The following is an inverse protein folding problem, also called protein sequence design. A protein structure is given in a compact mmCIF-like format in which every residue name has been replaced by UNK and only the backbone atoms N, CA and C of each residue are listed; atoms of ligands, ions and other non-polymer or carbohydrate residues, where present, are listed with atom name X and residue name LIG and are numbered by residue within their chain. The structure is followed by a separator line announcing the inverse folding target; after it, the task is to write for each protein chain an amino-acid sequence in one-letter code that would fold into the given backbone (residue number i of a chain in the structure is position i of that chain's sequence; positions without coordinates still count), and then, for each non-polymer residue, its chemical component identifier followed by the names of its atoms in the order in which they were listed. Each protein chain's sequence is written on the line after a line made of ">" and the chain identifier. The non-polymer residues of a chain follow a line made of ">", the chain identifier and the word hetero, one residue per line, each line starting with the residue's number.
data_IF_824653758446
#
_entry.id   IF_824653758446
#
_cell.length_a   1.000
_cell.length_b   1.000
_cell.length_c   1.000
_cell.angle_alpha   90.00
_cell.angle_beta   90.00
_cell.angle_gamma   90.00
#
_symmetry.space_group_name_H-M   'P 1'
#
loop_
_entity.id
_entity.type
_entity.pdbx_description
1 polymer ?
#
# COMPACT_ATOMS: atom_id res chain seq x y z
N UNK A 1 2.02 -3.35 26.61
CA UNK A 1 2.48 -3.55 25.51
C UNK A 1 2.08 -1.95 24.76
N UNK A 2 1.90 -1.17 24.36
CA UNK A 2 1.78 0.06 23.11
C UNK A 2 0.99 -1.02 22.39
N UNK A 3 -0.08 -0.50 21.55
CA UNK A 3 -1.00 -0.96 20.47
C UNK A 3 -0.42 -0.39 19.32
N UNK A 4 -0.01 -1.67 18.29
CA UNK A 4 0.64 -1.28 17.20
C UNK A 4 -0.70 -0.40 16.21
N UNK A 5 0.28 0.61 15.58
CA UNK A 5 -0.76 1.43 14.66
C UNK A 5 0.15 1.00 13.30
N UNK A 6 -1.32 0.59 12.91
CA UNK A 6 -0.99 0.99 10.64
C UNK A 6 -1.66 1.28 10.27
N UNK A 7 -1.12 2.06 9.19
CA UNK A 7 -1.87 2.76 8.03
C UNK A 7 -1.54 1.85 6.91
N UNK A 8 -3.11 1.66 6.67
CA UNK A 8 -3.40 1.24 4.74
C UNK A 8 -3.57 2.43 4.01
N UNK A 9 -3.24 2.84 2.96
CA UNK A 9 -3.65 3.25 2.14
C UNK A 9 -4.12 2.45 1.28
N UNK A 10 -5.34 3.59 0.14
CA UNK A 10 -6.34 2.05 -0.76
C UNK A 10 -6.98 1.11 -0.15
N UNK A 11 -7.15 1.03 1.27
CA UNK A 11 -7.86 -0.05 1.91
C UNK A 11 -9.26 -0.02 1.70
N UNK A 12 -9.98 0.39 1.15
CA UNK A 12 -11.32 0.24 1.06
C UNK A 12 -12.07 -0.83 0.24
N UNK A 13 -11.17 -1.93 -0.09
CA UNK A 13 -11.36 -2.92 -1.22
C UNK A 13 -9.95 -3.81 -1.60
N UNK A 14 -9.56 -4.75 -2.48
CA UNK A 14 -8.61 -5.57 -2.85
C UNK A 14 -7.53 -5.68 -1.84
N UNK A 15 -6.52 -5.73 -2.24
CA UNK A 15 -5.31 -6.11 -1.49
C UNK A 15 -5.01 -5.26 -0.28
N UNK A 16 -5.48 -4.14 0.16
CA UNK A 16 -5.31 -3.02 1.15
C UNK A 16 -6.56 -3.70 1.96
N UNK A 17 -7.97 -3.97 1.67
CA UNK A 17 -8.82 -4.55 2.24
C UNK A 17 -8.43 -5.66 3.13
N UNK A 18 -7.60 -6.69 2.03
CA UNK A 18 -7.16 -7.71 2.41
C UNK A 18 -6.25 -7.69 3.59
N UNK A 19 -4.82 -7.04 3.40
CA UNK A 19 -4.15 -6.54 4.41
C UNK A 19 -5.15 -6.25 5.62
N UNK A 20 -5.59 -5.21 5.41
CA UNK A 20 -6.42 -4.62 6.47
C UNK A 20 -7.45 -6.04 7.48
N UNK A 21 -7.54 -6.56 6.86
CA UNK A 21 -8.28 -8.12 7.74
C UNK A 21 -7.41 -9.56 8.23
N UNK A 22 -6.03 -9.05 7.28
CA UNK A 22 -5.33 -10.57 7.99
C UNK A 22 -4.68 -9.66 8.80
N UNK A 23 -3.85 -8.38 9.13
CA UNK A 23 -3.26 -8.09 10.36
C UNK A 23 -4.48 -7.72 11.70
N UNK A 24 -5.96 -7.57 11.17
CA UNK A 24 -6.76 -7.73 12.71
C UNK A 24 -6.88 -8.93 12.92
N UNK A 25 -7.12 -10.06 12.05
CA UNK A 25 -7.39 -11.47 12.65
C UNK A 25 -6.13 -11.88 13.74
N UNK A 26 -4.63 -11.65 12.85
CA UNK A 26 -3.92 -11.91 13.36
C UNK A 26 -2.68 -11.11 14.50
N UNK A 27 -2.95 -10.17 14.54
CA UNK A 27 -2.37 -9.48 15.53
C UNK A 27 -3.80 -8.60 16.68
N UNK A 28 -3.39 -9.12 18.13
CA UNK A 28 -4.42 -8.82 19.09
C UNK A 28 -4.08 -7.10 19.27
N UNK A 29 -5.47 -6.93 19.49
CA UNK A 29 -5.46 -5.14 19.67
C UNK A 29 -4.89 -4.14 18.86
N UNK A 30 -4.45 -4.61 17.56
CA UNK A 30 -3.79 -3.89 16.38
C UNK A 30 -4.88 -2.51 16.21
N UNK A 31 -4.39 -1.44 16.43
CA UNK A 31 -4.85 -0.51 15.62
C UNK A 31 -4.69 0.00 14.00
N UNK A 32 -5.67 0.28 12.97
CA UNK A 32 -5.93 0.44 11.67
C UNK A 32 -6.30 1.80 11.67
N UNK A 33 -5.58 2.19 10.89
CA UNK A 33 -6.23 3.09 9.94
C UNK A 33 -6.07 3.36 8.41
N UNK A 34 -7.44 3.19 8.15
CA UNK A 34 -8.08 2.91 6.84
C UNK A 34 -7.99 4.10 6.09
N UNK A 35 -7.38 4.10 5.00
CA UNK A 35 -7.51 5.26 4.13
C UNK A 35 -7.93 5.11 2.82
N UNK A 36 -8.21 5.89 2.28
CA UNK A 36 -9.03 5.54 0.67
C UNK A 36 -10.02 7.09 0.92
N UNK A 37 -10.71 7.01 -0.95
CA UNK A 37 -11.64 8.15 -1.40
C UNK A 37 -12.95 8.01 -1.04
N UNK A 38 -13.36 6.91 -0.68
CA UNK A 38 -14.52 6.04 -0.84
C UNK A 38 -14.79 5.50 0.16
N UNK A 39 -15.52 6.89 1.31
CA UNK A 39 -16.26 6.56 2.90
C UNK A 39 -17.02 5.58 2.95
N UNK A 40 -17.96 4.92 2.15
CA UNK A 40 -18.75 3.53 2.49
C UNK A 40 -18.37 2.71 2.37
N UNK A 41 -17.20 2.09 1.60
CA UNK A 41 -16.45 0.47 1.36
C UNK A 41 -15.09 1.01 2.57
N UNK A 42 -14.57 2.13 2.96
CA UNK A 42 -13.38 2.21 4.14
C UNK A 42 -14.76 2.12 5.43
N UNK A 43 -15.33 2.58 5.54
CA UNK A 43 -16.44 1.86 6.71
C UNK A 43 -16.84 0.29 7.01
N UNK A 44 -17.40 -0.05 5.78
CA UNK A 44 -17.40 -1.57 5.65
C UNK A 44 -16.30 -2.15 6.06
N UNK A 45 -14.97 -1.98 5.22
CA UNK A 45 -13.91 -2.93 6.05
C UNK A 45 -13.02 -2.43 7.31
N UNK A 46 -13.75 -1.25 8.28
CA UNK A 46 -13.58 -1.21 9.07
C UNK A 46 -14.35 -1.93 10.04
N UNK A 47 -15.75 -2.00 10.42
CA UNK A 47 -16.61 -2.75 10.94
C UNK A 47 -15.91 -3.90 10.71
N UNK A 48 -15.49 -4.83 9.35
CA UNK A 48 -15.07 -6.28 9.34
C UNK A 48 -13.75 -6.80 9.83
N UNK A 49 -12.94 -5.46 10.07
CA UNK A 49 -11.49 -5.84 11.14
C UNK A 49 -12.10 -5.32 12.78
N UNK A 50 -12.62 -5.02 13.07
CA UNK A 50 -13.10 -4.53 14.50
C UNK A 50 -14.13 -6.37 15.24
N UNK A 51 -14.88 -6.76 13.87
CA UNK A 51 -15.07 -8.34 14.35
C UNK A 51 -14.10 -9.16 14.43
N UNK A 52 -13.31 -8.70 14.17
CA UNK A 52 -12.00 -9.44 13.87
C UNK A 52 -10.62 -9.09 15.17
N UNK A 53 -11.45 -8.33 16.14
CA UNK A 53 -10.96 -7.83 17.38
C UNK A 53 -9.78 -6.47 17.17
N UNK A 54 -9.53 -5.88 16.10
CA UNK A 54 -8.95 -4.93 15.70
C UNK A 54 -9.59 -3.60 16.71
N UNK A 55 -9.24 -2.53 16.80
CA UNK A 55 -9.72 -0.99 16.92
C UNK A 55 -9.31 -0.82 15.16
N UNK A 56 -10.38 -0.09 14.68
CA UNK A 56 -10.49 0.15 13.31
C UNK A 56 -11.29 1.46 12.84
N UNK A 57 -10.27 2.64 12.33
CA UNK A 57 -11.26 3.56 11.85
C UNK A 57 -10.67 4.08 10.05
N UNK A 58 -12.23 4.14 9.32
CA UNK A 58 -11.49 5.20 8.03
C UNK A 58 -11.73 6.31 8.00
N UNK A 59 -10.46 7.23 7.33
CA UNK A 59 -10.01 8.28 6.87
C UNK A 59 -10.20 8.94 5.00
N UNK A 60 -11.11 9.73 4.96
CA UNK A 60 -11.56 9.82 3.66
C UNK A 60 -10.54 11.05 3.44
N UNK A 61 -9.84 10.45 1.97
CA UNK A 61 -8.46 11.15 1.26
C UNK A 61 -8.25 10.83 0.23
N UNK A 62 -7.92 11.43 -0.60
CA UNK A 62 -7.40 11.64 -2.15
C UNK A 62 -6.19 11.40 -1.99
N UNK A 63 -5.04 10.46 -1.28
CA UNK A 63 -3.74 10.59 -1.46
C UNK A 63 -2.48 11.25 -1.87
N UNK A 64 -3.12 11.75 -3.39
CA UNK A 64 -2.62 12.70 -4.83
C UNK A 64 -2.28 14.11 -4.53
N UNK A 65 -3.35 14.41 -3.04
CA UNK A 65 -3.36 15.68 -2.51
C UNK A 65 -2.90 16.28 -1.67
N UNK A 66 -1.74 16.98 -1.35
CA UNK A 66 -0.96 17.03 -0.13
C UNK A 66 -1.80 17.94 1.26
N UNK A 67 -2.87 18.45 0.71
CA UNK A 67 -3.74 18.83 1.82
C UNK A 67 -4.37 18.20 1.79
N UNK A 68 -5.04 17.61 1.17
CA UNK A 68 -5.51 16.24 2.10
C UNK A 68 -4.81 15.53 2.52
N UNK A 69 -3.54 15.09 2.54
CA UNK A 69 -2.61 14.40 2.82
C UNK A 69 -2.13 14.82 4.53
N UNK A 70 -2.23 15.94 4.35
CA UNK A 70 -1.77 16.65 5.69
C UNK A 70 -2.98 16.96 6.55
N UNK A 71 -4.11 16.94 6.68
CA UNK A 71 -5.05 16.82 6.93
C UNK A 71 -5.49 15.66 7.31
N UNK A 72 -5.51 14.55 6.80
CA UNK A 72 -5.78 12.72 7.22
C UNK A 72 -4.36 12.30 8.26
N UNK A 73 -3.40 13.02 8.30
CA UNK A 73 -2.33 13.32 9.02
C UNK A 73 -2.72 13.45 10.46
N UNK A 74 -2.94 14.64 10.51
CA UNK A 74 -3.29 15.03 12.04
C UNK A 74 -4.86 14.52 12.25
N UNK A 75 -5.35 14.36 11.48
CA UNK A 75 -6.78 13.00 12.22
C UNK A 75 -6.07 11.76 12.79
N UNK A 76 -5.05 10.89 11.85
CA UNK A 76 -4.43 9.94 12.08
C UNK A 76 -3.80 10.15 13.66
N UNK A 77 -3.09 11.12 13.62
CA UNK A 77 -2.25 11.19 15.03
C UNK A 77 -3.30 11.59 16.31
N UNK A 78 -4.67 12.22 15.72
CA UNK A 78 -5.16 12.41 16.84
C UNK A 78 -5.92 11.78 17.56
N UNK A 79 -6.45 10.74 16.50
CA UNK A 79 -7.44 9.76 17.11
C UNK A 79 -6.70 8.24 17.55
N UNK A 80 -4.86 7.87 16.76
CA UNK A 80 -4.19 6.95 16.92
C UNK A 80 -2.76 6.99 17.84
N UNK A 81 -2.26 8.27 17.63
CA UNK A 81 -1.52 8.68 18.35
C UNK A 81 0.08 8.07 16.86
N UNK A 82 1.26 7.85 17.12
CA UNK A 82 1.48 7.42 16.34
C UNK A 82 1.49 6.42 15.44
N UNK A 83 1.92 6.25 13.93
CA UNK A 83 1.78 5.27 13.09
C UNK A 83 3.20 4.47 13.30
N UNK A 84 3.25 3.07 13.26
CA UNK A 84 4.64 2.17 13.47
C UNK A 84 4.20 1.34 12.58
N UNK A 85 3.58 1.33 11.57
CA UNK A 85 3.44 -0.17 10.16
C UNK A 85 2.75 1.05 9.05
N UNK A 86 3.45 1.96 8.21
CA UNK A 86 2.99 2.28 7.12
C UNK A 86 2.44 1.69 5.87
N UNK A 87 1.93 1.84 4.97
CA UNK A 87 1.32 0.68 3.82
C UNK A 87 0.74 1.47 2.64
N UNK A 88 1.65 2.00 2.10
CA UNK A 88 1.58 2.53 0.90
C UNK A 88 1.04 1.97 -0.02
N UNK A 89 -0.39 1.41 -0.19
CA UNK A 89 -0.91 0.30 -1.41
C UNK A 89 -1.73 1.15 -2.14
N UNK A 90 -2.44 1.94 -2.00
CA UNK A 90 -3.39 3.09 -2.91
C UNK A 90 -2.47 2.99 -4.40
N UNK A 91 -2.94 3.03 -5.30
CA UNK A 91 -2.85 3.02 -6.34
C UNK A 91 -4.14 2.26 -7.74
N UNK A 92 -4.02 3.14 -9.12
CA UNK A 92 -5.09 2.63 -9.77
C UNK A 92 -4.30 2.13 -11.14
N UNK A 93 -4.63 1.37 -12.32
CA UNK A 93 -4.07 0.44 -12.83
C UNK A 93 -5.44 1.28 -14.64
N UNK A 94 -4.79 2.01 -15.14
CA UNK A 94 -5.83 2.08 -16.80
C UNK A 94 -4.80 2.47 -17.96
N UNK A 95 -4.80 1.11 -18.11
CA UNK A 95 -4.50 0.74 -19.46
C UNK A 95 -4.79 2.28 -20.61
N UNK A 96 -3.37 2.36 -21.45
CA UNK A 96 -3.81 3.39 -22.81
C UNK A 96 -2.80 2.79 -23.45
N UNK A 97 -2.92 2.53 -24.85
CA UNK A 97 -2.00 2.79 -25.74
C UNK A 97 -1.25 4.26 -26.25
N UNK A 98 0.27 3.76 -25.99
CA UNK A 98 1.63 4.71 -26.11
C UNK A 98 0.89 6.08 -26.85
N UNK A 99 0.13 5.67 -27.79
CA UNK A 99 0.10 6.51 -29.06
C UNK A 99 -0.77 7.12 -28.62
N UNK A 100 -2.14 6.66 -28.15
CA UNK A 100 -3.55 7.30 -27.36
C UNK A 100 -3.31 8.01 -25.71
N UNK A 101 -2.18 7.46 -25.30
CA UNK A 101 -1.87 8.20 -23.81
C UNK A 101 -1.60 9.42 -23.83
N UNK A 102 -2.63 10.45 -23.46
CA UNK A 102 -2.68 11.71 -23.46
C UNK A 102 -2.04 12.40 -22.12
N UNK A 103 -1.51 13.59 -22.05
CA UNK A 103 -0.48 14.12 -20.86
C UNK A 103 -1.10 14.24 -19.65
N UNK A 104 -2.45 14.29 -19.93
CA UNK A 104 -3.62 14.64 -18.21
C UNK A 104 -3.19 13.11 -18.04
N UNK A 105 -4.07 12.15 -18.56
CA UNK A 105 -4.10 10.80 -18.31
C UNK A 105 -2.40 9.95 -17.80
N UNK A 106 -1.17 10.42 -18.55
CA UNK A 106 0.01 10.38 -17.88
C UNK A 106 0.00 10.85 -16.50
N UNK A 107 -0.34 12.03 -16.19
CA UNK A 107 0.09 12.35 -14.73
C UNK A 107 -0.81 12.29 -13.72
N UNK A 108 -2.77 11.62 -14.16
CA UNK A 108 -3.07 11.50 -13.12
C UNK A 108 -2.63 9.42 -12.73
N UNK A 109 -2.22 8.95 -13.57
CA UNK A 109 -1.68 7.53 -12.89
C UNK A 109 0.06 7.78 -12.19
N UNK A 110 0.61 9.17 -12.69
CA UNK A 110 2.09 8.98 -11.92
C UNK A 110 1.33 9.87 -10.46
N UNK A 111 0.77 10.57 -10.14
CA UNK A 111 -0.03 11.44 -8.98
C UNK A 111 -0.96 10.63 -7.74
N UNK A 112 -1.70 9.14 -9.14
CA UNK A 112 -2.44 8.52 -7.80
C UNK A 112 -0.97 7.42 -7.31
N UNK A 113 0.05 6.37 -8.05
CA UNK A 113 0.37 5.48 -7.74
C UNK A 113 2.35 5.83 -6.93
N UNK A 114 2.32 7.52 -7.55
CA UNK A 114 4.08 7.76 -7.20
C UNK A 114 3.94 8.67 -6.44
N UNK A 115 3.31 9.72 -7.00
CA UNK A 115 3.48 11.12 -6.10
C UNK A 115 2.89 11.02 -4.61
N UNK A 116 1.95 10.18 -4.27
CA UNK A 116 1.04 9.67 -2.87
C UNK A 116 2.06 8.87 -2.25
N UNK A 117 2.74 8.27 -2.55
CA UNK A 117 3.85 7.17 -2.01
C UNK A 117 4.57 8.50 -1.37
N UNK A 118 5.44 9.27 -2.15
CA UNK A 118 5.93 10.55 -1.21
C UNK A 118 5.57 11.09 -0.20
N UNK A 119 4.03 11.60 -0.97
CA UNK A 119 3.53 12.82 0.10
C UNK A 119 2.83 12.16 1.43
N UNK A 120 2.58 10.42 1.49
CA UNK A 120 2.29 9.80 2.30
C UNK A 120 3.61 9.33 3.39
N UNK A 121 4.51 9.47 2.65
CA UNK A 121 5.58 8.81 3.54
C UNK A 121 6.25 10.10 4.25
N UNK A 122 6.08 11.24 3.45
CA UNK A 122 6.38 12.26 3.81
C UNK A 122 5.91 12.78 5.46
N UNK A 123 4.27 12.72 5.35
CA UNK A 123 3.37 13.01 6.56
C UNK A 123 4.14 11.82 7.84
N UNK A 124 4.36 10.68 7.38
CA UNK A 124 4.45 9.93 8.56
C UNK A 124 5.59 9.16 9.19
N UNK A 125 6.84 9.09 8.27
CA UNK A 125 8.02 8.78 8.18
C UNK A 125 8.89 9.20 9.21
N UNK A 126 9.12 11.05 8.90
CA UNK A 126 10.14 12.18 10.21
C UNK A 126 9.84 11.28 11.51
N UNK A 127 8.20 11.33 12.06
CA UNK A 127 8.03 10.41 13.42
C UNK A 127 8.53 9.30 13.77
N UNK A 128 8.57 8.40 12.56
CA UNK A 128 9.69 7.16 13.28
C UNK A 128 11.10 7.40 12.90
N UNK A 129 11.37 8.20 12.27
CA UNK A 129 12.90 8.45 12.54
C UNK A 129 13.28 9.16 14.16
N UNK A 130 12.22 9.83 14.58
CA UNK A 130 12.69 10.66 15.36
C UNK A 130 12.71 9.38 16.55
N UNK A 131 11.83 8.40 16.28
CA UNK A 131 11.58 7.10 17.59
C UNK A 131 12.84 6.41 17.00
N UNK A 132 13.48 6.03 16.16
CA UNK A 132 14.02 5.12 15.69
C UNK A 132 13.54 3.97 15.86
N UNK A 133 12.77 4.29 15.27
CA UNK A 133 10.90 2.57 14.45
C UNK A 133 10.68 3.09 14.08
N UNK A 134 10.30 1.98 13.37
CA UNK A 134 9.29 2.35 11.79
C UNK A 134 9.33 1.04 10.82
N UNK A 135 8.17 0.69 10.47
CA UNK A 135 8.02 -0.03 9.05
C UNK A 135 7.56 0.62 8.12
N UNK A 136 7.73 0.66 6.75
CA UNK A 136 7.39 1.20 5.50
C UNK A 136 7.27 -0.15 4.01
N UNK A 137 6.26 -0.14 4.16
CA UNK A 137 5.75 -0.85 2.36
C UNK A 137 5.48 -0.11 1.41
N UNK A 138 5.97 -0.25 0.55
CA UNK A 138 5.50 0.70 -0.61
C UNK A 138 5.00 -0.75 -1.49
N UNK A 139 3.71 -0.72 -2.06
CA UNK A 139 3.13 -1.57 -2.93
C UNK A 139 3.35 -0.89 -4.60
N UNK A 140 4.78 -1.66 -4.64
CA UNK A 140 5.48 -2.09 -6.33
C UNK A 140 4.15 -2.59 -7.19
N UNK A 141 4.84 -3.44 -7.92
CA UNK A 141 4.43 -4.71 -8.74
C UNK A 141 5.27 -4.76 -9.86
N UNK A 142 5.07 -5.90 -10.28
CA UNK A 142 6.00 -6.45 -11.71
C UNK A 142 6.36 -5.60 -12.62
N UNK A 143 5.29 -4.41 -12.82
CA UNK A 143 4.94 -3.52 -13.78
C UNK A 143 5.93 -2.63 -13.17
N UNK A 144 6.72 -2.27 -12.14
CA UNK A 144 8.31 -1.70 -11.50
C UNK A 144 9.35 -2.25 -11.85
N UNK A 145 9.24 -4.05 -12.54
CA UNK A 145 10.51 -4.40 -12.88
C UNK A 145 10.35 -4.83 -13.99
N UNK A 146 9.31 -4.88 -15.47
CA UNK A 146 9.34 -5.10 -16.42
C UNK A 146 8.46 -4.32 -17.32
N UNK A 147 8.43 -3.57 -18.73
CA UNK A 147 6.91 -3.12 -19.05
C UNK A 147 6.22 -4.43 -19.89
N UNK A 148 5.13 -4.10 -20.18
CA UNK A 148 4.26 -4.48 -21.04
C UNK A 148 3.56 -3.41 -21.83
N UNK A 149 2.83 -4.02 -23.12
CA UNK A 149 2.16 -3.38 -23.71
C UNK A 149 0.94 -2.18 -22.88
N UNK A 150 0.30 -1.13 -23.66
CA UNK A 150 -0.79 -0.37 -22.53
C UNK A 150 -0.41 0.06 -21.66
N UNK A 151 1.13 -0.20 -20.94
CA UNK A 151 0.71 -0.02 -19.34
C UNK A 151 2.10 1.25 -19.14
N UNK A 152 2.24 2.04 -20.30
CA UNK A 152 3.67 3.44 -20.38
C UNK A 152 3.39 4.18 -19.15
N UNK A 153 1.72 4.54 -18.55
CA UNK A 153 1.81 5.63 -17.06
C UNK A 153 2.10 5.17 -16.04
N UNK A 154 1.64 3.53 -16.31
CA UNK A 154 1.51 2.69 -14.87
C UNK A 154 2.77 2.35 -14.49
N UNK A 155 3.94 1.34 -15.14
CA UNK A 155 5.01 1.21 -15.68
C UNK A 155 5.64 2.20 -15.24
N UNK A 156 5.80 3.52 -15.76
CA UNK A 156 6.63 4.83 -15.39
C UNK A 156 6.48 4.93 -13.96
N UNK A 157 4.96 5.29 -13.42
CA UNK A 157 5.40 5.08 -11.80
C UNK A 157 5.22 3.99 -11.09
N UNK A 158 5.37 2.69 -11.49
CA UNK A 158 5.95 1.65 -10.62
C UNK A 158 7.03 1.59 -10.49
N UNK A 159 8.10 1.98 -11.47
CA UNK A 159 9.52 1.88 -11.87
C UNK A 159 9.95 3.21 -10.83
N UNK A 160 8.94 4.75 -10.92
CA UNK A 160 8.99 5.58 -9.53
C UNK A 160 9.44 4.90 -8.72
N UNK A 161 8.10 3.81 -7.95
CA UNK A 161 7.95 3.56 -7.17
C UNK A 161 9.31 2.67 -6.46
N UNK A 162 9.90 1.83 -7.54
CA UNK A 162 11.19 1.25 -7.33
C UNK A 162 12.05 2.15 -6.60
N UNK A 163 12.42 2.63 -7.68
CA UNK A 163 13.71 3.85 -7.43
C UNK A 163 13.22 4.36 -6.51
N UNK A 164 12.34 4.96 -5.80
CA UNK A 164 11.57 5.72 -4.70
C UNK A 164 12.31 5.02 -3.37
N UNK A 165 11.58 3.44 -3.40
CA UNK A 165 11.57 2.95 -2.10
C UNK A 165 13.11 2.26 -1.86
N UNK A 166 13.88 2.26 -3.13
CA UNK A 166 15.53 2.21 -2.43
C UNK A 166 15.99 3.04 -2.11
N UNK A 167 16.18 4.83 -2.57
CA UNK A 167 16.82 5.93 -1.93
C UNK A 167 15.95 5.76 -0.29
N UNK A 168 14.62 5.84 0.03
CA UNK A 168 14.30 5.63 1.17
C UNK A 168 14.88 4.49 1.87
N UNK A 169 14.45 3.29 1.75
CA UNK A 169 15.91 2.25 2.30
C UNK A 169 16.90 2.95 2.94
N UNK A 170 18.03 3.54 1.83
CA UNK A 170 19.37 3.69 1.95
C UNK A 170 19.41 4.86 2.76
N UNK A 171 18.96 5.54 2.95
CA UNK A 171 18.72 7.08 3.78
C UNK A 171 17.84 6.68 4.81
N UNK A 172 17.08 5.51 5.29
CA UNK A 172 16.17 5.46 6.67
C UNK A 172 16.75 4.33 7.56
N UNK A 173 18.01 3.10 6.75
CA UNK A 173 18.24 1.80 7.60
C UNK A 173 18.91 2.54 8.60
N UNK A 174 19.80 3.47 8.85
CA UNK A 174 20.95 3.90 9.86
C UNK A 174 19.69 4.28 11.01
N UNK A 175 18.63 4.90 10.71
CA UNK A 175 17.64 5.41 11.55
C UNK A 175 16.27 4.73 12.34
N UNK A 176 16.41 3.07 12.08
CA UNK A 176 16.07 1.98 12.70
C UNK A 176 14.58 1.85 12.05
N UNK A 177 14.70 2.45 10.61
CA UNK A 177 13.33 2.63 9.84
C UNK A 177 13.28 1.37 8.68
N UNK A 178 12.38 0.33 8.71
CA UNK A 178 12.82 -0.78 7.74
C UNK A 178 11.56 -0.43 6.33
N UNK A 179 12.60 -0.40 5.10
CA UNK A 179 11.49 -0.15 4.13
C UNK A 179 11.62 -0.92 3.08
N UNK A 180 10.45 -1.45 2.62
CA UNK A 180 10.16 -2.75 1.95
C UNK A 180 9.30 -2.60 0.31
N UNK A 181 9.95 -3.12 -0.58
CA UNK A 181 9.24 -2.82 -1.75
C UNK A 181 8.41 -4.47 -1.79
N UNK A 182 6.89 -4.35 -2.19
CA UNK A 182 6.23 -5.63 -2.26
C UNK A 182 5.90 -5.79 -3.70
N UNK A 183 6.37 -6.36 -4.66
CA UNK A 183 5.79 -5.73 -6.45
C UNK A 183 5.05 -7.64 -6.33
N UNK A 184 3.74 -7.48 -6.26
CA UNK A 184 2.70 -8.81 -7.16
C UNK A 184 2.52 -8.08 -8.42
N UNK A 185 2.23 -9.46 -9.08
CA UNK A 185 1.57 -9.60 -10.15
C UNK A 185 0.47 -9.76 -10.40
N UNK A 186 -0.47 -10.42 -11.38
CA UNK A 186 -1.82 -10.61 -11.17
C UNK A 186 -2.59 -10.93 -9.82
N UNK A 187 -3.33 -10.38 -9.26
CA UNK A 187 -3.56 -10.03 -7.95
C UNK A 187 -5.57 -9.97 -7.96
N UNK A 188 -6.22 -10.59 -7.78
CA UNK A 188 -7.98 -10.60 -7.67
C UNK A 188 -8.17 -9.40 -6.90
N UNK A 189 -9.11 -8.69 -7.45
CA UNK A 189 -9.44 -7.55 -6.76
C UNK A 189 -10.62 -7.05 -8.27
N UNK A 190 -11.29 -5.99 -6.97
CA UNK A 190 -13.05 -5.72 -7.73
C UNK A 190 -12.20 -5.17 -9.57
N UNK A 191 -10.61 -4.94 -9.55
CA UNK A 191 -10.38 -4.30 -10.87
C UNK A 191 -10.32 -5.45 -11.89
N UNK A 192 -10.13 -6.21 -11.74
CA UNK A 192 -10.39 -7.67 -12.38
C UNK A 192 -11.90 -8.01 -12.77
N UNK A 193 -12.69 -7.67 -12.22
CA UNK A 193 -14.00 -7.93 -12.42
C UNK A 193 -14.92 -7.43 -14.50
N UNK A 194 -15.04 -8.06 -14.71
CA UNK A 194 -15.38 -8.43 -16.05
C UNK A 194 -14.33 -8.24 -16.98
N UNK A 195 -13.33 -8.58 -16.97
CA UNK A 195 -11.69 -8.75 -17.62
C UNK A 195 -11.63 -10.24 -18.56
N UNK A 196 -12.22 -11.17 -18.06
CA UNK A 196 -12.85 -12.37 -18.72
C UNK A 196 -11.76 -13.66 -17.97
N UNK A 197 -10.51 -12.86 -17.35
CA UNK A 197 -9.52 -13.88 -16.49
C UNK A 197 -10.23 -14.48 -15.44
N UNK A 198 -10.01 -16.02 -15.54
CA UNK A 198 -10.43 -16.73 -14.29
C UNK A 198 -10.21 -16.41 -12.84
N UNK A 199 -10.65 -16.47 -11.93
CA UNK A 199 -10.17 -16.18 -10.67
C UNK A 199 -8.85 -16.86 -10.27
N UNK A 200 -9.26 -18.35 -10.62
CA UNK A 200 -8.20 -18.78 -9.82
C UNK A 200 -7.08 -19.03 -10.69
N UNK A 201 -6.93 -18.57 -11.77
CA UNK A 201 -5.56 -18.03 -12.68
C UNK A 201 -5.00 -17.49 -12.28
N UNK A 202 -5.50 -16.03 -11.25
CA UNK A 202 -4.69 -14.94 -10.33
C UNK A 202 -4.27 -15.65 -9.08
N UNK A 203 -3.60 -14.45 -8.25
CA UNK A 203 -3.46 -14.86 -6.92
C UNK A 203 -4.22 -14.46 -6.24
N UNK A 204 -4.67 -14.76 -5.31
CA UNK A 204 -5.84 -13.94 -4.15
C UNK A 204 -5.24 -13.05 -3.10
N UNK A 205 -6.01 -12.21 -2.99
CA UNK A 205 -5.48 -10.46 -2.22
C UNK A 205 -4.89 -11.41 -0.78
N UNK A 206 -5.52 -12.14 -0.29
CA UNK A 206 -5.06 -12.99 1.01
C UNK A 206 -3.66 -13.35 1.35
N UNK A 207 -2.89 -14.08 -0.19
CA UNK A 207 -1.57 -14.32 0.09
C UNK A 207 -0.79 -13.26 0.26
N UNK A 208 -1.12 -12.28 -0.69
CA UNK A 208 -0.59 -10.93 -0.75
C UNK A 208 -0.34 -10.71 0.71
N UNK A 209 -1.38 -10.16 0.95
CA UNK A 209 -1.94 -10.12 2.26
C UNK A 209 -0.99 -10.53 3.57
N UNK A 210 -0.53 -11.82 3.64
CA UNK A 210 0.19 -12.49 4.16
C UNK A 210 1.16 -11.98 4.36
N UNK A 211 1.53 -11.68 3.35
CA UNK A 211 3.29 -11.67 2.83
C UNK A 211 3.59 -10.68 3.42
N UNK A 212 2.97 -9.40 3.54
CA UNK A 212 2.84 -8.06 4.59
C UNK A 212 3.15 -8.87 6.04
N UNK A 213 2.10 -9.40 6.35
CA UNK A 213 2.27 -9.93 7.82
C UNK A 213 3.47 -10.61 8.25
N UNK A 214 3.91 -11.07 7.24
CA UNK A 214 5.06 -12.44 7.93
C UNK A 214 6.65 -11.70 7.84
N UNK A 215 6.73 -10.72 6.84
CA UNK A 215 7.98 -9.63 6.83
C UNK A 215 7.43 -8.99 7.86
N UNK A 216 6.41 -8.47 8.87
CA UNK A 216 6.52 -7.70 9.47
C UNK A 216 7.21 -7.87 10.92
N UNK A 217 6.62 -9.44 10.79
CA UNK A 217 6.96 -10.38 12.19
C UNK A 217 8.41 -10.91 12.34
N UNK A 218 9.35 -10.76 11.07
CA UNK A 218 10.80 -10.69 11.27
C UNK A 218 11.06 -9.84 12.06
N UNK A 219 12.44 -9.82 12.86
CA UNK A 219 13.16 -9.54 14.26
C UNK A 219 13.33 -8.40 13.07
N UNK A 220 13.90 -7.34 14.48
CA UNK A 220 14.14 -6.35 13.98
C UNK A 220 15.67 -6.10 13.20
N UNK A 221 16.36 -7.30 13.08
CA UNK A 221 17.52 -7.02 12.90
C UNK A 221 17.33 -7.29 11.19
N UNK A 222 16.22 -7.69 10.45
CA UNK A 222 16.43 -8.56 9.03
C UNK A 222 15.29 -7.17 8.86
N UNK A 223 15.57 -6.89 7.27
CA UNK A 223 14.79 -6.45 6.23
C UNK A 223 14.67 -7.25 4.92
N UNK A 224 13.24 -7.52 4.72
CA UNK A 224 12.96 -7.66 2.89
C UNK A 224 13.03 -6.41 2.45
N UNK A 225 14.25 -6.47 1.27
CA UNK A 225 14.18 -5.26 0.66
C UNK A 225 13.14 -5.31 -0.41
N UNK A 226 12.84 -6.10 -1.19
CA UNK A 226 12.17 -6.70 -2.28
C UNK A 226 11.77 -7.68 -2.15
N UNK A 227 10.42 -7.84 -2.69
CA UNK A 227 9.33 -9.52 -2.55
C UNK A 227 8.55 -9.42 -3.94
N UNK A 228 8.81 -10.67 -4.61
CA UNK A 228 7.93 -10.77 -5.65
C UNK A 228 7.46 -11.77 -5.71
N UNK A 229 6.10 -11.32 -5.80
CA UNK A 229 4.97 -12.50 -5.99
C UNK A 229 4.31 -12.76 -7.03
N UNK A 230 4.15 -13.64 -7.89
CA UNK A 230 3.28 -13.96 -9.11
C UNK A 230 2.20 -15.23 -8.90
N UNK A 231 1.43 -15.25 -9.91
CA UNK A 231 0.62 -16.72 -10.30
C UNK A 231 1.58 -17.80 -10.48
N UNK A 232 1.47 -18.92 -9.73
CA UNK A 232 2.16 -20.39 -10.07
C UNK A 232 2.40 -20.15 -11.93
N UNK A 233 0.97 -19.77 -13.11
CA UNK A 233 1.51 -20.37 -13.80
C UNK A 233 2.21 -18.94 -14.46
N UNK A 234 2.86 -17.76 -13.98
CA UNK A 234 3.14 -17.19 -14.64
C UNK A 234 2.24 -15.75 -14.97
N UNK A 235 2.97 -14.58 -15.69
CA UNK A 235 1.68 -13.51 -15.70
C UNK A 235 1.02 -13.73 -16.74
N UNK A 236 -0.10 -12.57 -16.99
CA UNK A 236 -1.58 -12.78 -17.74
C UNK A 236 -0.78 -12.00 -19.07
#
# INVERSE_FOLDING_TARGET
>A
MAKTVILITGASQGIGAAIAKTFAREMRGVRLALVARNVRNLNLVARACEKLGATAAGFACDVGDAGAVTAMAHAVRKRFGQVDVLINNAGVFRPASFLELSPAQFDAQLTANLRSVLLVSQAFVPAMVERGRGDVFNMGSIAGLQAYPGGAAYCAAKFGVTGLTKVMREELKTKGVRVTLVCPGATYSPSWSGSGVPEKRIMPAEDVARAFLDIYRLSRRTVVEEIILRPQLGDI
#
